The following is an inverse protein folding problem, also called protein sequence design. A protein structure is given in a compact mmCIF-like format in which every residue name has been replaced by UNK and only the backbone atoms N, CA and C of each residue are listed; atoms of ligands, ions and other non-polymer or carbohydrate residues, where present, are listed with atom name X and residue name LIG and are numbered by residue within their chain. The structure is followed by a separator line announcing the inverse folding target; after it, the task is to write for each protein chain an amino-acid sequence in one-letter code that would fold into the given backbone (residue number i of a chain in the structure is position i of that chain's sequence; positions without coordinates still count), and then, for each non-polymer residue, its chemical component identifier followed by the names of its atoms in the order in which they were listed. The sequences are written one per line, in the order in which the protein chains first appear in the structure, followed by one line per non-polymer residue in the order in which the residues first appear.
data_IF_027767782507
#
_entry.id   IF_027767782507
#
_cell.length_a   1.000
_cell.length_b   1.000
_cell.length_c   1.000
_cell.angle_alpha   90.00
_cell.angle_beta   90.00
_cell.angle_gamma   90.00
#
_symmetry.space_group_name_H-M   'P 1'
#
loop_
_entity.id
_entity.type
_entity.pdbx_description
1 polymer ?
#
# COMPACT_ATOMS: atom_id res chain seq x y z
N UNK A 1 31.06 9.87 13.49
CA UNK A 1 29.48 9.84 12.73
C UNK A 1 29.19 10.81 12.58
N UNK A 2 28.54 11.27 11.40
CA UNK A 2 28.04 12.36 11.09
C UNK A 2 26.42 12.20 11.83
N UNK A 3 26.27 13.32 12.68
CA UNK A 3 24.70 13.58 13.23
C UNK A 3 24.47 14.35 11.91
N UNK A 4 23.09 13.40 11.17
CA UNK A 4 22.69 13.99 10.51
C UNK A 4 21.21 15.77 11.11
N UNK A 5 22.03 16.42 11.06
CA UNK A 5 20.97 18.09 11.53
C UNK A 5 19.96 17.65 10.93
N UNK A 6 18.49 17.37 11.37
CA UNK A 6 17.51 18.15 10.41
C UNK A 6 17.05 19.54 10.02
N UNK A 7 17.30 19.66 8.77
CA UNK A 7 17.05 20.82 8.55
C UNK A 7 15.74 21.54 8.89
N UNK A 8 15.75 22.98 9.57
CA UNK A 8 14.93 23.62 9.79
C UNK A 8 13.38 24.25 8.65
N UNK A 9 12.24 23.54 8.50
CA UNK A 9 11.85 24.43 7.98
C UNK A 9 11.56 25.31 6.66
N UNK A 10 11.93 25.80 5.73
CA UNK A 10 11.55 26.83 5.03
C UNK A 10 9.84 27.42 5.04
N UNK A 11 10.04 28.94 4.82
CA UNK A 11 8.66 29.47 4.89
C UNK A 11 7.89 28.80 3.12
N UNK A 12 8.88 28.26 2.17
CA UNK A 12 8.48 27.84 0.97
C UNK A 12 8.07 26.11 1.67
N UNK A 13 8.58 25.42 2.57
CA UNK A 13 7.92 23.98 2.82
C UNK A 13 6.69 24.31 3.96
N UNK A 14 6.53 25.39 4.18
CA UNK A 14 5.22 25.46 5.01
C UNK A 14 4.02 25.43 4.03
N UNK A 15 4.49 26.32 2.66
CA UNK A 15 2.99 26.99 1.75
C UNK A 15 3.30 25.29 0.98
N UNK A 16 4.20 24.53 0.56
CA UNK A 16 4.00 23.43 -0.20
C UNK A 16 2.95 22.44 1.03
N UNK A 17 3.59 22.55 1.69
CA UNK A 17 2.29 21.41 2.93
C UNK A 17 0.88 22.11 2.79
N UNK A 18 0.52 23.17 3.19
CA UNK A 18 -0.21 23.62 3.15
C UNK A 18 -1.38 23.14 1.72
N UNK A 19 -0.56 23.52 0.75
CA UNK A 19 -1.25 23.22 -0.45
C UNK A 19 -1.63 22.02 -0.62
N UNK A 20 -0.56 20.97 -0.16
CA UNK A 20 -0.64 19.68 -0.33
C UNK A 20 -2.05 19.11 0.42
N UNK A 21 -2.00 19.40 1.52
CA UNK A 21 -3.34 19.55 2.88
C UNK A 21 -4.43 19.83 2.01
N UNK A 22 -4.25 20.65 1.50
CA UNK A 22 -5.84 21.04 0.53
C UNK A 22 -6.30 20.48 -0.40
N UNK A 23 -5.43 19.96 -1.28
CA UNK A 23 -5.61 19.03 -2.36
C UNK A 23 -5.72 17.69 -2.18
N UNK A 24 -5.40 16.93 -0.37
CA UNK A 24 -5.88 16.09 0.02
C UNK A 24 -7.34 16.23 1.11
N UNK A 25 -7.77 17.46 1.41
CA UNK A 25 -8.50 17.29 2.36
C UNK A 25 -9.87 17.10 1.45
N UNK A 26 -10.34 17.45 0.40
CA UNK A 26 -11.19 16.98 -0.57
C UNK A 26 -11.24 15.79 -1.11
N UNK A 27 -10.95 14.88 -0.35
CA UNK A 27 -10.56 13.46 -0.99
C UNK A 27 -11.28 12.42 -0.17
N UNK A 28 -12.33 11.84 -0.78
CA UNK A 28 -12.63 10.43 0.14
C UNK A 28 -11.04 9.16 0.20
N UNK A 29 -10.01 9.03 0.53
CA UNK A 29 -9.55 7.87 0.14
C UNK A 29 -9.63 6.52 0.48
N UNK A 30 -10.38 5.91 -0.83
CA UNK A 30 -11.07 4.57 -0.63
C UNK A 30 -9.83 3.49 -0.38
N UNK A 31 -10.02 2.36 -0.03
CA UNK A 31 -9.58 1.07 -0.12
C UNK A 31 -9.35 0.75 -1.46
N UNK A 32 -8.60 0.70 -2.10
CA UNK A 32 -8.75 0.61 -3.69
C UNK A 32 -8.36 -0.65 -4.09
N UNK A 33 -9.24 -1.36 -4.20
CA UNK A 33 -9.23 -2.99 -4.65
C UNK A 33 -9.97 -2.06 -5.52
N UNK A 34 -9.50 -1.85 -7.14
CA UNK A 34 -10.16 -1.67 -8.37
C UNK A 34 -11.56 -2.71 -8.57
N UNK A 35 -12.28 -2.41 -8.41
CA UNK A 35 -13.64 -3.27 -8.87
C UNK A 35 -13.92 -3.51 -10.65
N UNK A 36 -12.79 -3.79 -11.36
CA UNK A 36 -12.72 -4.02 -12.30
C UNK A 36 -12.15 -5.85 -12.82
N UNK A 37 -12.38 -5.53 -14.10
CA UNK A 37 -11.81 -7.18 -14.54
C UNK A 37 -10.17 -6.85 -14.79
N UNK A 38 -9.46 -7.92 -14.30
CA UNK A 38 -7.97 -7.92 -14.04
C UNK A 38 -7.80 -8.53 -15.61
N UNK A 39 -7.94 -8.93 -16.94
CA UNK A 39 -7.41 -8.85 -17.86
C UNK A 39 -8.03 -7.67 -18.61
N UNK A 40 -9.05 -7.62 -18.68
CA UNK A 40 -9.72 -6.28 -20.01
C UNK A 40 -9.94 -4.81 -19.04
N UNK A 41 -9.98 -5.14 -17.62
CA UNK A 41 -10.29 -3.74 -16.93
C UNK A 41 -11.43 -3.17 -17.28
N UNK A 42 -12.44 -4.02 -17.81
CA UNK A 42 -14.13 -3.87 -17.90
C UNK A 42 -14.55 -3.66 -16.24
N UNK A 43 -15.10 -2.57 -16.09
CA UNK A 43 -15.93 -2.47 -14.89
C UNK A 43 -17.21 -3.17 -14.63
N UNK A 44 -17.58 -3.72 -13.16
CA UNK A 44 -18.89 -4.64 -13.36
C UNK A 44 -19.79 -3.58 -13.54
N UNK A 45 -21.15 -4.16 -14.28
CA UNK A 45 -22.43 -3.56 -14.03
C UNK A 45 -23.15 -4.17 -13.13
N UNK A 46 -24.30 -3.85 -13.12
CA UNK A 46 -25.68 -3.91 -12.64
C UNK A 46 -25.71 -5.39 -13.10
N UNK A 47 -25.90 -5.19 -14.30
CA UNK A 47 -26.73 -6.66 -15.43
C UNK A 47 -25.45 -7.58 -15.65
N UNK A 48 -24.23 -7.38 -15.43
CA UNK A 48 -23.26 -8.05 -15.66
C UNK A 48 -22.23 -7.97 -14.43
N UNK A 49 -22.45 -8.44 -12.94
CA UNK A 49 -21.07 -7.96 -12.11
C UNK A 49 -19.95 -8.84 -12.67
N UNK A 50 -18.48 -8.81 -11.82
CA UNK A 50 -17.43 -8.86 -11.95
C UNK A 50 -17.68 -10.60 -11.13
N UNK A 51 -17.07 -11.54 -11.56
CA UNK A 51 -16.86 -12.56 -11.13
C UNK A 51 -15.92 -12.74 -10.09
N UNK A 52 -15.42 -13.25 -9.23
CA UNK A 52 -14.44 -13.56 -8.64
C UNK A 52 -13.51 -15.09 -8.82
N UNK A 53 -12.69 -15.08 -8.95
CA UNK A 53 -11.77 -16.50 -9.02
C UNK A 53 -12.54 -17.19 -7.91
N UNK A 54 -12.87 -18.31 -8.52
CA UNK A 54 -13.76 -19.61 -7.51
C UNK A 54 -11.94 -19.96 -5.93
N UNK A 55 -10.91 -20.12 -6.59
CA UNK A 55 -9.62 -20.52 -5.72
C UNK A 55 -9.62 -19.23 -4.71
N UNK A 56 -9.15 -17.89 -5.60
CA UNK A 56 -8.53 -16.96 -4.73
C UNK A 56 -9.66 -15.59 -3.98
N UNK A 57 -10.86 -15.87 -4.47
CA UNK A 57 -11.31 -14.71 -4.35
C UNK A 57 -11.38 -13.12 -4.83
N UNK A 58 -9.77 -13.00 -4.81
CA UNK A 58 -9.32 -11.64 -4.95
C UNK A 58 -9.34 -10.97 -6.16
N UNK A 59 -9.15 -11.63 -6.96
CA UNK A 59 -8.93 -11.56 -8.83
C UNK A 59 -10.67 -11.40 -9.26
N UNK A 60 -10.96 -10.46 -10.19
CA UNK A 60 -12.29 -10.04 -10.70
C UNK A 60 -12.45 -10.37 -12.27
N UNK A 61 -13.04 -10.85 -12.54
CA UNK A 61 -13.16 -11.21 -14.13
C UNK A 61 -14.35 -11.24 -14.73
N UNK A 62 -14.70 -10.22 -16.12
CA UNK A 62 -15.95 -10.12 -16.83
C UNK A 62 -16.48 -11.07 -17.39
N UNK A 63 -15.84 -12.36 -17.18
CA UNK A 63 -16.09 -13.29 -17.98
C UNK A 63 -15.18 -14.55 -17.62
N UNK A 64 -15.77 -15.73 -18.41
CA UNK A 64 -14.38 -17.08 -18.06
C UNK A 64 -13.57 -17.01 -18.95
N UNK A 65 -13.46 -16.27 -19.93
CA UNK A 65 -12.63 -15.97 -21.28
C UNK A 65 -11.40 -15.45 -20.51
N UNK A 66 -12.06 -14.13 -19.81
CA UNK A 66 -10.96 -13.00 -19.19
C UNK A 66 -10.01 -14.11 -18.26
N UNK A 67 -10.81 -15.19 -17.42
CA UNK A 67 -10.02 -15.60 -16.43
C UNK A 67 -9.04 -16.58 -17.03
N UNK A 68 -9.48 -17.45 -18.13
CA UNK A 68 -8.65 -18.68 -18.70
C UNK A 68 -7.62 -17.58 -19.21
N UNK A 69 -7.25 -16.85 -20.09
CA UNK A 69 -6.74 -15.70 -20.79
C UNK A 69 -5.34 -15.40 -19.63
N UNK A 70 -6.15 -14.78 -18.72
CA UNK A 70 -5.31 -14.88 -17.47
C UNK A 70 -4.60 -15.50 -16.47
N UNK A 71 -5.38 -16.74 -16.66
CA UNK A 71 -5.15 -18.03 -16.02
C UNK A 71 -3.11 -18.26 -16.00
N UNK A 72 -2.81 -17.89 -17.29
CA UNK A 72 -1.02 -18.34 -17.39
C UNK A 72 -0.08 -17.53 -16.36
N UNK A 73 -0.34 -16.32 -15.82
CA UNK A 73 0.20 -15.41 -15.36
C UNK A 73 -0.75 -16.06 -13.40
N UNK A 74 -1.95 -15.48 -13.89
CA UNK A 74 -3.03 -15.81 -12.38
C UNK A 74 -2.15 -17.00 -11.33
N UNK A 75 -2.21 -18.07 -12.30
CA UNK A 75 -1.93 -19.22 -11.57
C UNK A 75 -0.79 -19.37 -10.44
N UNK A 76 0.24 -18.25 -10.10
CA UNK A 76 1.53 -18.16 -9.71
C UNK A 76 1.00 -17.91 -8.38
N UNK A 77 0.04 -16.49 -8.31
CA UNK A 77 -0.16 -15.89 -6.82
C UNK A 77 -1.62 -16.13 -7.10
N UNK A 78 -2.75 -16.76 -7.42
CA UNK A 78 -3.94 -17.62 -7.33
C UNK A 78 -3.65 -18.23 -6.17
N UNK A 79 -2.93 -18.58 -5.18
CA UNK A 79 -2.44 -19.17 -3.96
C UNK A 79 -1.79 -18.47 -3.26
N UNK A 80 -1.75 -17.16 -3.37
CA UNK A 80 -1.25 -15.98 -1.93
C UNK A 80 -2.50 -15.31 -1.90
N UNK A 81 -3.51 -15.65 -2.29
CA UNK A 81 -4.83 -14.76 -1.53
C UNK A 81 -5.57 -15.53 -0.33
N UNK A 82 -4.77 -16.90 0.15
CA UNK A 82 -5.08 -17.28 1.17
C UNK A 82 -4.61 -16.17 2.50
N UNK A 83 -3.98 -15.28 2.20
CA UNK A 83 -3.24 -14.58 3.27
C UNK A 83 -4.17 -14.52 4.56
N UNK A 84 -5.29 -14.00 4.34
CA UNK A 84 -6.24 -13.86 6.08
C UNK A 84 -6.45 -15.23 6.25
N UNK A 85 -6.90 -15.89 5.44
CA UNK A 85 -7.02 -17.41 5.96
C UNK A 85 -5.82 -18.44 6.69
N UNK A 86 -4.45 -17.86 6.24
CA UNK A 86 -3.38 -17.99 6.67
C UNK A 86 -3.26 -18.41 7.38
N UNK A 87 -3.39 -16.72 8.07
CA UNK A 87 -3.24 -15.65 9.33
C UNK A 87 -3.67 -16.29 10.46
N UNK A 88 -5.55 -16.78 10.22
CA UNK A 88 -6.04 -17.64 10.87
C UNK A 88 -6.10 -19.13 11.27
N UNK A 89 -5.42 -19.55 10.11
CA UNK A 89 -4.61 -21.25 10.43
C UNK A 89 -3.11 -21.05 11.03
N UNK A 90 -2.50 -19.86 11.27
CA UNK A 90 -1.39 -19.82 12.00
C UNK A 90 -1.60 -19.56 13.46
N UNK A 91 -2.71 -18.81 13.48
CA UNK A 91 -2.82 -18.48 14.90
C UNK A 91 -3.57 -19.70 15.70
N UNK A 92 -4.39 -20.47 15.17
CA UNK A 92 -4.77 -21.74 15.22
C UNK A 92 -3.77 -22.74 15.98
N UNK A 93 -3.10 -23.00 14.93
CA UNK A 93 -1.67 -23.63 14.77
C UNK A 93 -1.11 -23.45 16.38
N UNK A 94 -0.51 -22.24 16.19
CA UNK A 94 0.17 -21.90 17.49
C UNK A 94 -0.84 -22.15 18.47
N UNK A 95 -2.21 -21.59 19.08
CA UNK A 95 -2.88 -21.91 20.19
C UNK A 95 -3.11 -23.24 20.19
N UNK A 96 -3.17 -24.28 19.32
CA UNK A 96 -3.31 -25.69 19.59
C UNK A 96 -1.43 -26.41 20.10
N UNK A 97 -0.42 -25.28 19.51
CA UNK A 97 0.61 -26.34 19.78
C UNK A 97 1.28 -25.42 21.35
N UNK A 98 0.99 -24.27 21.74
CA UNK A 98 0.51 -23.96 23.12
C UNK A 98 -0.36 -24.99 23.93
N UNK A 99 -1.73 -25.52 23.88
CA UNK A 99 -1.86 -26.19 24.53
C UNK A 99 -2.01 -27.63 24.59
N UNK A 100 -0.65 -28.24 23.36
CA UNK A 100 -0.35 -29.77 23.83
C UNK A 100 0.85 -29.44 23.83
N UNK A 101 1.44 -28.37 24.32
CA UNK A 101 3.10 -27.90 24.54
C UNK A 101 4.27 -28.52 23.84
N UNK A 102 3.72 -28.55 21.93
CA UNK A 102 4.45 -28.73 21.16
C UNK A 102 4.99 -27.69 20.72
N UNK A 103 6.57 -27.42 21.07
CA UNK A 103 7.31 -26.18 21.00
C UNK A 103 7.65 -25.51 19.62
N UNK A 104 7.70 -27.06 19.03
CA UNK A 104 8.53 -27.40 17.90
C UNK A 104 8.15 -26.79 16.23
N UNK A 105 7.10 -26.51 15.95
CA UNK A 105 6.34 -25.85 14.77
C UNK A 105 6.91 -24.96 14.39
N UNK A 106 7.93 -24.95 13.16
CA UNK A 106 8.74 -23.98 12.71
C UNK A 106 7.72 -22.72 11.75
N UNK A 107 6.53 -22.08 12.30
CA UNK A 107 5.98 -20.87 12.40
C UNK A 107 6.08 -19.58 12.85
N UNK A 108 6.19 -18.56 11.64
CA UNK A 108 6.59 -17.37 11.72
C UNK A 108 5.40 -16.94 13.37
N UNK A 109 5.80 -16.54 14.82
CA UNK A 109 5.47 -16.08 15.68
C UNK A 109 4.66 -14.55 15.69
N UNK A 110 3.64 -14.29 16.04
CA UNK A 110 3.40 -12.63 16.17
C UNK A 110 4.33 -12.12 17.48
N UNK A 111 4.45 -10.99 17.22
CA UNK A 111 4.87 -9.65 18.62
C UNK A 111 3.74 -10.48 19.89
N UNK A 112 4.51 -10.68 20.67
CA UNK A 112 4.08 -11.29 21.88
C UNK A 112 2.29 -10.28 22.35
N UNK A 113 1.59 -11.27 23.16
CA UNK A 113 0.24 -10.61 23.26
C UNK A 113 -0.22 -10.35 21.95
N UNK A 114 -0.35 -10.63 20.50
CA UNK A 114 -0.97 -10.42 19.34
C UNK A 114 -1.09 -11.64 19.23
N UNK A 115 -1.89 -12.08 18.00
CA UNK A 115 -2.45 -12.64 16.86
C UNK A 115 -2.31 -12.05 15.46
N UNK A 116 -1.71 -12.79 14.64
CA UNK A 116 -1.55 -12.04 13.41
C UNK A 116 -2.64 -11.74 12.57
N UNK A 117 -4.06 -12.21 12.93
CA UNK A 117 -5.17 -11.15 12.52
C UNK A 117 -4.91 -9.93 13.53
N UNK A 118 -4.99 -9.98 14.44
CA UNK A 118 -5.02 -8.88 15.07
C UNK A 118 -3.90 -7.54 14.44
N UNK A 119 -2.44 -8.40 14.33
CA UNK A 119 -1.59 -7.05 13.88
C UNK A 119 -2.12 -6.74 12.72
N UNK A 120 -2.48 -7.47 11.63
CA UNK A 120 -3.17 -7.41 10.22
C UNK A 120 -4.37 -6.04 10.54
N UNK A 121 -5.17 -6.28 11.69
CA UNK A 121 -5.82 -5.17 11.50
C UNK A 121 -5.42 -4.01 12.40
N UNK A 122 -4.60 -3.88 13.32
CA UNK A 122 -3.65 -2.68 13.45
C UNK A 122 -2.89 -2.17 12.38
N UNK A 123 -2.71 -2.89 11.43
CA UNK A 123 -1.90 -1.95 10.37
C UNK A 123 -2.36 -1.58 9.32
N UNK A 124 -3.86 -2.25 8.55
CA UNK A 124 -4.90 -1.67 8.16
C UNK A 124 -5.79 -0.32 8.98
N UNK A 125 -5.78 -0.49 10.02
CA UNK A 125 -5.97 0.92 10.29
C UNK A 125 -4.90 1.87 10.34
N UNK A 126 -3.77 1.75 10.92
CA UNK A 126 -2.86 2.75 10.79
C UNK A 126 -2.71 3.41 9.45
N UNK A 127 -2.36 1.51 8.41
CA UNK A 127 -2.49 2.71 7.20
C UNK A 127 -3.54 3.68 6.55
N UNK A 128 -5.03 3.59 7.14
CA UNK A 128 -5.92 4.32 6.86
C UNK A 128 -5.85 5.70 7.36
N UNK A 129 -5.31 5.64 8.65
CA UNK A 129 -4.83 7.11 9.44
C UNK A 129 -3.95 7.57 9.13
N UNK A 130 -2.85 6.95 8.63
CA UNK A 130 -1.76 7.81 7.93
C UNK A 130 -1.99 8.05 6.25
N UNK A 131 -3.31 7.85 5.62
CA UNK A 131 -3.72 7.62 4.02
C UNK A 131 -3.26 9.11 3.48
N UNK A 132 -3.34 10.25 4.10
CA UNK A 132 -3.12 11.38 3.85
C UNK A 132 -1.12 11.68 3.72
N UNK A 133 -0.78 11.23 5.07
CA UNK A 133 0.53 11.48 5.13
C UNK A 133 1.57 10.83 3.84
N UNK A 134 0.68 9.69 3.98
CA UNK A 134 1.22 8.42 2.78
C UNK A 134 1.27 8.83 1.49
N UNK A 135 0.29 9.32 1.06
CA UNK A 135 0.00 10.09 -0.17
C UNK A 135 0.94 11.58 -0.39
N UNK A 136 0.81 12.10 -0.03
CA UNK A 136 1.64 13.29 0.11
C UNK A 136 3.30 12.83 -0.02
N UNK A 137 3.70 12.39 1.10
CA UNK A 137 5.12 11.87 0.59
C UNK A 137 5.10 11.49 -0.49
N UNK A 138 4.27 10.09 -1.12
CA UNK A 138 4.56 10.21 -2.81
C UNK A 138 4.58 10.91 -3.61
N UNK A 139 3.69 11.68 -3.52
CA UNK A 139 3.51 12.94 -4.16
C UNK A 139 4.92 13.62 -4.10
N UNK A 140 5.09 13.93 -3.82
CA UNK A 140 6.59 14.77 -3.16
C UNK A 140 7.50 13.42 -3.69
N UNK A 141 8.31 12.45 -3.66
CA UNK A 141 8.77 11.77 -3.59
C UNK A 141 9.31 11.25 -5.44
N UNK A 142 7.66 11.38 -5.94
CA UNK A 142 7.58 11.03 -7.47
C UNK A 142 8.09 11.88 -8.29
N UNK A 143 8.12 13.11 -7.59
CA UNK A 143 7.66 14.70 -8.29
C UNK A 143 6.59 15.31 -9.36
N UNK A 144 5.86 14.62 -8.86
CA UNK A 144 4.38 15.07 -9.33
C UNK A 144 4.05 16.48 -9.44
N UNK A 145 3.53 17.35 -10.76
CA UNK A 145 3.23 16.50 -11.65
C UNK A 145 4.39 16.02 -13.35
N UNK A 146 5.62 16.13 -12.51
CA UNK A 146 6.73 15.70 -13.67
C UNK A 146 6.88 14.50 -14.30
N UNK A 147 5.95 13.80 -13.50
CA UNK A 147 5.40 12.50 -14.30
C UNK A 147 6.51 11.32 -13.90
N UNK A 148 7.36 11.09 -12.56
CA UNK A 148 8.22 10.02 -12.50
C UNK A 148 6.93 8.71 -11.92
N UNK A 149 5.62 9.26 -12.42
CA UNK A 149 4.44 7.88 -11.84
C UNK A 149 4.06 7.18 -12.45
N UNK A 150 4.70 7.38 -13.79
CA UNK A 150 4.42 6.27 -14.28
C UNK A 150 6.08 5.47 -14.65
N UNK A 151 6.47 5.16 -14.33
CA UNK A 151 7.99 4.71 -14.59
C UNK A 151 8.58 4.26 -12.69
N UNK A 152 8.03 5.31 -11.65
CA UNK A 152 8.07 4.81 -10.32
C UNK A 152 7.55 4.41 -9.64
N UNK A 153 7.59 3.95 -8.28
CA UNK A 153 7.26 3.84 -6.37
C UNK A 153 7.69 4.13 -5.42
N UNK A 154 6.94 4.71 -4.77
CA UNK A 154 7.45 4.94 -3.44
C UNK A 154 7.35 3.50 -2.64
N UNK A 155 8.55 3.26 -2.12
CA UNK A 155 8.89 1.74 -1.07
C UNK A 155 8.82 2.20 -0.13
N UNK A 156 8.13 1.86 0.76
CA UNK A 156 8.17 1.87 2.69
C UNK A 156 8.39 1.18 3.28
N UNK A 157 9.30 0.62 3.55
CA UNK A 157 9.70 -0.70 5.08
C UNK A 157 9.27 0.05 6.51
N UNK A 158 8.50 -0.40 6.65
CA UNK A 158 8.52 -0.25 8.42
C UNK A 158 8.47 -1.65 9.61
N UNK A 159 8.33 -1.60 10.88
CA UNK A 159 8.62 -2.29 11.86
C UNK A 159 7.00 -1.80 13.18
N UNK A 160 6.65 -2.63 13.30
CA UNK A 160 5.78 -2.86 14.45
C UNK A 160 6.35 -2.12 15.78
N UNK A 161 5.87 -1.37 16.60
CA UNK A 161 6.32 -0.84 17.43
C UNK A 161 5.35 -1.31 18.92
N UNK A 162 5.85 -2.43 19.91
CA UNK A 162 4.90 -3.18 20.73
C UNK A 162 4.44 -2.11 22.01
N UNK A 163 5.26 -1.02 21.96
CA UNK A 163 4.51 0.03 23.09
C UNK A 163 3.59 0.59 23.02
N UNK A 164 3.11 0.42 21.67
CA UNK A 164 2.16 2.06 21.59
C UNK A 164 0.87 1.25 21.63
N UNK A 165 -0.11 1.48 22.48
CA UNK A 165 -1.47 1.42 22.37
C UNK A 165 -2.48 2.47 21.31
N UNK A 166 -1.70 3.51 21.01
CA UNK A 166 -2.01 4.54 19.71
C UNK A 166 -2.10 4.15 18.80
N UNK A 167 -3.01 3.47 17.79
CA UNK A 167 -3.06 3.14 16.37
C UNK A 167 -2.03 3.82 15.87
N UNK A 168 -2.14 5.39 15.91
CA UNK A 168 -1.29 6.35 15.06
C UNK A 168 0.24 5.78 15.29
N UNK A 169 0.88 5.46 16.42
CA UNK A 169 2.19 5.27 16.36
C UNK A 169 2.57 3.51 16.10
N UNK A 170 1.65 2.75 16.52
CA UNK A 170 2.19 1.35 16.26
C UNK A 170 2.89 0.95 15.50
N UNK A 171 2.98 1.83 14.05
CA UNK A 171 4.48 1.55 13.13
C UNK A 171 5.26 2.28 13.09
N UNK A 172 6.40 1.94 12.72
CA UNK A 172 7.64 3.21 12.50
C UNK A 172 8.41 2.71 11.12
N UNK A 173 8.87 3.66 10.64
CA UNK A 173 9.85 3.51 9.10
C UNK A 173 11.24 3.67 9.59
N UNK A 174 11.34 2.77 8.71
CA UNK A 174 12.92 2.08 8.64
C UNK A 174 13.59 2.51 7.22
N UNK A 175 12.93 1.96 6.25
CA UNK A 175 13.52 2.82 4.54
C UNK A 175 12.38 3.39 4.13
N UNK A 176 12.64 4.34 3.48
CA UNK A 176 11.64 5.20 2.75
C UNK A 176 12.53 5.29 1.14
N UNK A 177 12.13 4.84 -0.18
CA UNK A 177 13.29 5.05 -1.29
C UNK A 177 12.33 5.16 -2.23
N UNK A 178 12.90 5.66 -3.79
CA UNK A 178 11.92 5.01 -4.85
C UNK A 178 12.58 4.42 -5.72
N UNK A 179 11.49 3.63 -6.02
CA UNK A 179 11.78 2.22 -6.90
C UNK A 179 11.55 2.51 -8.32
N UNK A 180 12.21 2.05 -9.02
CA UNK A 180 11.98 1.93 -10.58
C UNK A 180 10.91 0.40 -10.75
N UNK A 181 9.83 1.04 -12.10
CA UNK A 181 8.73 -0.26 -11.91
C UNK A 181 10.05 -1.73 -12.50
N UNK A 182 10.88 -1.40 -13.07
CA UNK A 182 11.72 -2.48 -13.36
C UNK A 182 12.09 -3.31 -12.08
N UNK A 183 12.94 -2.43 -11.05
CA UNK A 183 13.35 -3.16 -10.12
C UNK A 183 11.98 -4.28 -9.20
N UNK A 184 10.92 -3.30 -8.90
CA UNK A 184 9.75 -3.90 -8.88
C UNK A 184 9.16 -5.44 -9.39
N UNK A 185 9.02 -5.13 -10.62
CA UNK A 185 8.41 -6.09 -11.37
C UNK A 185 9.79 -7.64 -10.79
N UNK A 186 10.60 -7.56 -10.45
CA UNK A 186 11.12 -8.96 -10.13
C UNK A 186 11.03 -9.56 -8.41
N UNK A 187 9.83 -8.61 -7.98
CA UNK A 187 9.12 -8.94 -6.93
C UNK A 187 8.33 -10.00 -7.27
N UNK A 188 7.70 -10.12 -8.26
CA UNK A 188 6.50 -10.82 -8.87
C UNK A 188 5.38 -11.09 -7.72
N UNK A 189 4.58 -11.45 -7.89
CA UNK A 189 3.00 -11.63 -7.69
C UNK A 189 1.72 -11.04 -7.76
N UNK A 190 0.92 -10.85 -6.74
CA UNK A 190 -0.58 -10.27 -7.26
C UNK A 190 -0.04 -8.71 -7.03
N UNK A 191 1.34 -8.37 -6.15
CA UNK A 191 1.21 -6.81 -6.19
C UNK A 191 1.94 -6.35 -7.68
N UNK A 192 2.17 -6.82 -8.56
CA UNK A 192 2.38 -6.23 -9.64
C UNK A 192 1.58 -6.24 -10.56
N UNK A 193 0.26 -6.50 -10.32
CA UNK A 193 -0.87 -6.84 -11.10
C UNK A 193 -1.92 -5.64 -10.70
N UNK A 194 -2.28 -5.61 -9.10
CA UNK A 194 -2.73 -4.38 -8.73
C UNK A 194 -2.47 -3.26 -9.22
N UNK A 195 -0.53 -3.13 -9.26
CA UNK A 195 -0.20 -2.07 -10.12
C UNK A 195 0.01 -2.34 -11.22
N UNK A 196 -0.47 -3.06 -11.99
CA UNK A 196 -0.72 -2.43 -13.52
C UNK A 196 -1.84 -2.90 -14.31
N UNK A 197 -3.03 -3.25 -13.13
CA UNK A 197 -4.52 -2.81 -13.91
C UNK A 197 -4.64 -1.70 -13.16
N UNK A 198 -4.22 -1.07 -12.07
CA UNK A 198 -4.37 -0.14 -11.59
C UNK A 198 -4.12 1.08 -12.82
N UNK A 199 -2.95 0.85 -13.63
CA UNK A 199 -2.20 1.91 -14.30
C UNK A 199 -2.75 1.65 -15.95
N UNK A 200 -2.90 0.71 -16.47
CA UNK A 200 -4.39 0.34 -17.52
C UNK A 200 -5.56 1.40 -17.61
N UNK A 201 -5.88 1.10 -16.34
CA UNK A 201 -7.24 2.01 -15.97
C UNK A 201 -6.58 3.41 -16.48
N UNK A 202 -5.73 3.98 -15.94
CA UNK A 202 -4.86 5.34 -15.93
C UNK A 202 -4.93 5.73 -17.64
N UNK A 203 -4.60 5.09 -18.89
CA UNK A 203 -4.15 4.99 -20.40
C UNK A 203 -5.60 5.20 -20.56
N UNK A 204 -6.82 4.24 -19.87
CA UNK A 204 -8.24 4.63 -20.47
C UNK A 204 -9.19 5.96 -20.00
N UNK A 205 -8.28 6.37 -18.60
CA UNK A 205 -9.26 7.82 -18.10
C UNK A 205 -8.58 9.13 -18.71
N UNK A 206 -7.65 8.88 -19.37
CA UNK A 206 -7.09 9.97 -20.10
C UNK A 206 -6.04 10.68 -19.23
N UNK A 207 -5.56 9.93 -18.31
CA UNK A 207 -4.25 10.20 -17.98
C UNK A 207 -3.63 11.13 -16.69
N UNK A 208 -4.92 10.67 -15.93
CA UNK A 208 -4.66 11.08 -14.35
C UNK A 208 -3.44 10.87 -13.68
N UNK A 209 -2.36 11.16 -13.34
CA UNK A 209 -1.13 10.34 -12.36
C UNK A 209 -1.74 9.58 -11.16
N UNK A 210 -1.25 8.57 -10.53
CA UNK A 210 -1.25 7.26 -10.65
C UNK A 210 -0.38 7.53 -8.91
N UNK A 211 -0.42 7.68 -7.84
CA UNK A 211 0.60 7.64 -6.59
C UNK A 211 0.59 5.97 -6.32
N UNK A 212 1.72 5.24 -6.56
CA UNK A 212 1.80 3.85 -6.04
C UNK A 212 2.49 3.91 -4.78
N UNK A 213 2.26 3.06 -3.76
CA UNK A 213 2.80 3.09 -2.52
C UNK A 213 3.26 1.61 -2.23
N UNK A 214 4.31 1.06 -1.81
CA UNK A 214 4.80 -0.20 -1.63
C UNK A 214 5.03 -0.22 -0.41
N UNK A 215 4.56 -1.31 0.59
CA UNK A 215 4.29 -1.21 2.27
C UNK A 215 5.20 -3.09 1.86
N UNK A 216 6.34 -2.49 2.54
CA UNK A 216 6.82 -3.85 3.58
C UNK A 216 6.85 -3.51 5.13
N UNK A 217 6.04 -4.64 6.26
CA UNK A 217 6.30 -4.31 7.53
C UNK A 217 6.26 -5.65 8.30
N UNK A 218 7.66 -5.18 8.71
CA UNK A 218 8.27 -6.58 9.75
C UNK A 218 7.26 -6.77 10.92
N UNK A 219 6.96 -7.90 11.30
CA UNK A 219 6.83 -9.10 10.61
C UNK A 219 5.48 -9.56 9.77
N UNK A 220 5.18 -8.73 8.83
CA UNK A 220 3.91 -9.20 8.49
C UNK A 220 4.69 -9.12 6.50
N UNK A 221 3.91 -9.52 5.54
CA UNK A 221 4.09 -9.14 4.28
C UNK A 221 4.40 -8.37 3.68
N UNK A 222 5.04 -7.79 2.20
CA UNK A 222 4.56 -6.82 1.51
C UNK A 222 3.45 -6.42 1.29
N UNK A 223 2.65 -5.71 1.23
CA UNK A 223 0.85 -5.13 1.07
C UNK A 223 1.36 -4.04 -0.29
N UNK A 224 0.38 -3.62 -0.87
CA UNK A 224 -0.06 -2.86 -2.05
C UNK A 224 -0.93 -2.06 -0.94
N UNK A 225 -0.85 -0.16 -1.37
CA UNK A 225 -1.57 0.30 -0.52
C UNK A 225 -1.72 1.77 -1.32
N UNK A 226 -2.27 2.67 -0.87
CA UNK A 226 -3.53 3.00 -1.36
C UNK A 226 -3.37 3.66 -2.72
N UNK A 227 -3.75 3.32 -3.84
CA UNK A 227 -3.74 4.17 -5.06
C UNK A 227 -4.22 5.44 -5.48
N UNK A 228 -3.74 6.71 -5.21
CA UNK A 228 -4.14 7.54 -5.45
C UNK A 228 -4.36 8.46 -7.13
N UNK A 229 -5.57 9.00 -7.27
CA UNK A 229 -6.12 9.78 -8.90
C UNK A 229 -5.92 10.95 -8.73
N UNK A 230 -5.19 11.66 -9.10
CA UNK A 230 -5.18 13.06 -9.32
C UNK A 230 -5.83 13.58 -10.67
N UNK A 231 -6.70 14.89 -10.74
CA UNK A 231 -6.48 15.97 -11.69
C UNK A 231 -5.38 16.79 -12.24
N UNK A 232 -4.61 16.73 -13.46
CA UNK A 232 -3.61 16.95 -13.72
C UNK A 232 -3.15 18.90 -13.73
N UNK A 233 -4.16 19.75 -13.27
CA UNK A 233 -4.77 20.79 -12.82
C UNK A 233 -4.50 21.26 -11.45
N UNK A 234 -5.19 20.04 -10.82
CA UNK A 234 -5.10 20.07 -9.63
C UNK A 234 -4.12 20.07 -8.18
N UNK A 235 -3.07 19.31 -9.69
CA UNK A 235 -1.68 19.76 -8.60
C UNK A 235 -0.54 20.36 -9.56
N UNK A 236 -1.14 21.19 -10.43
CA UNK A 236 -0.13 21.45 -11.78
C UNK A 236 0.89 22.56 -11.27
N UNK A 237 0.07 22.83 -9.95
CA UNK A 237 1.26 24.51 -9.02
C UNK A 237 1.64 23.64 -7.83
N UNK A 238 1.41 22.25 -7.55
CA UNK A 238 2.46 21.38 -5.96
C UNK A 238 3.89 22.06 -5.85
N UNK A 239 4.46 22.56 -4.88
CA UNK A 239 6.09 23.28 -5.11
C UNK A 239 6.19 21.81 -4.67
N UNK A 240 7.41 21.20 -5.02
CA UNK A 240 8.41 20.21 -4.71
C UNK A 240 9.00 20.95 -3.32
N UNK A 241 8.68 19.24 -2.27
CA UNK A 241 9.27 19.08 -0.88
C UNK A 241 10.33 18.54 -0.96
N UNK A 242 11.89 18.77 -0.77
CA UNK A 242 13.01 17.44 -0.78
C UNK A 242 13.18 17.36 0.07
N UNK A 243 12.85 17.79 1.44
CA UNK A 243 12.66 16.32 2.59
C UNK A 243 11.89 16.04 2.79
N UNK A 244 11.23 15.46 1.85
CA UNK A 244 9.60 14.62 2.03
C UNK A 244 10.13 13.25 3.13
N UNK A 245 11.33 12.97 3.21
CA UNK A 245 11.24 11.89 4.05
C UNK A 245 11.53 11.92 5.69
N UNK A 246 12.19 13.32 5.38
CA UNK A 246 11.73 13.81 7.15
C UNK A 246 10.49 14.14 7.95
N UNK A 247 9.96 14.47 6.89
CA UNK A 247 8.59 14.94 7.19
C UNK A 247 7.90 14.01 7.29
N UNK A 248 8.01 12.69 6.45
CA UNK A 248 6.98 11.21 6.91
C UNK A 248 7.70 10.62 7.58
N UNK A 249 8.89 10.63 8.12
CA UNK A 249 9.31 9.82 9.76
C UNK A 249 8.81 10.50 10.57
N UNK A 250 8.95 11.74 10.62
CA UNK A 250 8.49 12.48 11.74
C UNK A 250 7.14 12.26 12.05
N UNK A 251 5.84 12.70 11.48
CA UNK A 251 4.39 11.89 10.88
C UNK A 251 4.17 10.72 11.53
N UNK A 252 5.15 10.20 10.80
CA UNK A 252 4.84 8.78 11.51
C UNK A 252 5.06 8.09 12.56
N UNK A 253 6.64 9.14 13.51
CA UNK A 253 6.91 8.71 15.46
C UNK A 253 6.13 9.23 15.79
N UNK A 254 5.68 10.67 15.50
CA UNK A 254 4.50 11.13 16.56
C UNK A 254 2.69 11.22 16.26
N UNK A 255 2.35 10.49 15.33
CA UNK A 255 1.44 9.79 15.35
C UNK A 255 0.19 11.16 14.41
N UNK A 256 1.01 11.92 13.98
CA UNK A 256 0.41 13.17 13.25
C UNK A 256 0.19 12.67 12.01
N UNK A 257 -1.52 12.37 11.07
CA UNK A 257 -1.77 12.95 9.98
C UNK A 257 -1.41 14.12 9.18
N UNK A 258 -1.42 14.27 8.22
CA UNK A 258 -1.38 15.97 6.98
C UNK A 258 -2.82 16.48 7.22
#
# INVERSE_FOLDING_TARGET
MPTTQVRKPTLYDHLALQLTRSVLSHRNFSKTTTQSCYLCHKNGTKKKPLKSCSSCKSALYCSLECQRTHWRTHKEYCKESFYEERLVLTDIMIAIGNALNIDALPLPKPPPGLTWIELEARFKKWLLFHAKTLIAAAMHALQIPDDRSTTHVLFIKTKYRNNSVEVAKCFSLIKAEVLTLEEVKSWGGHLMQELEAVRIDQEKTGGKPIIGVLFESSPMRLQVVPVASFKKLSIAYLPWISNWKDILKNRLENGTDL
#
